data_IF_307902384021
#
_entry.id   IF_307902384021
#
_cell.length_a   1.000
_cell.length_b   1.000
_cell.length_c   1.000
_cell.angle_alpha   90.00
_cell.angle_beta   90.00
_cell.angle_gamma   90.00
#
_symmetry.space_group_name_H-M   'P 1'
#
loop_
_entity.id
_entity.type
_entity.pdbx_description
1 polymer ?
#
# COMPACT_ATOMS: atom_id res chain seq x y z
N UNK A 1 31.62 -10.47 -1.83
CA UNK A 1 32.39 -9.35 -0.85
C UNK A 1 31.89 -8.02 -0.27
N UNK A 2 32.30 -7.14 -1.23
CA UNK A 2 31.60 -6.02 -0.93
C UNK A 2 30.13 -5.62 -1.47
N UNK A 3 30.06 -6.59 -2.09
CA UNK A 3 28.49 -6.15 -3.11
C UNK A 3 27.47 -7.10 -1.32
N UNK A 4 27.87 -8.28 -1.12
CA UNK A 4 27.24 -8.79 -0.01
C UNK A 4 27.37 -7.89 1.16
N UNK A 5 27.93 -7.13 1.46
CA UNK A 5 27.99 -6.47 2.83
C UNK A 5 27.32 -5.63 2.98
N UNK A 6 27.22 -4.25 1.71
CA UNK A 6 26.12 -3.46 1.44
C UNK A 6 24.90 -4.50 0.81
N UNK A 7 24.47 -5.32 0.26
CA UNK A 7 23.15 -5.95 0.02
C UNK A 7 23.00 -6.22 1.66
N UNK A 8 24.21 -7.01 2.74
CA UNK A 8 23.37 -7.13 4.21
C UNK A 8 22.91 -6.26 4.41
N UNK A 9 23.94 -5.10 4.60
CA UNK A 9 23.57 -3.81 5.67
C UNK A 9 22.26 -3.05 4.81
N UNK A 10 21.92 -3.19 3.16
CA UNK A 10 20.89 -2.30 2.93
C UNK A 10 19.58 -3.45 3.16
N UNK A 11 20.08 -5.15 3.38
CA UNK A 11 18.75 -5.81 4.10
C UNK A 11 18.63 -5.35 5.09
N UNK A 12 19.28 -5.54 6.23
CA UNK A 12 18.80 -4.42 7.15
C UNK A 12 18.54 -3.34 7.46
N UNK A 13 18.65 -2.79 6.65
CA UNK A 13 17.84 -1.15 6.39
C UNK A 13 16.81 -1.40 5.78
N UNK A 14 16.85 -1.95 4.48
CA UNK A 14 15.56 -2.30 4.11
C UNK A 14 14.77 -3.97 4.35
N UNK A 15 15.06 -4.66 4.75
CA UNK A 15 14.40 -5.37 4.67
C UNK A 15 12.87 -5.31 5.40
N UNK A 16 12.85 -4.44 6.17
CA UNK A 16 11.19 -3.96 6.54
C UNK A 16 10.82 -4.02 5.48
N UNK A 17 11.24 -2.59 4.48
CA UNK A 17 10.31 -2.01 3.67
C UNK A 17 9.75 -3.30 2.60
N UNK A 18 10.94 -4.09 2.26
CA UNK A 18 10.85 -5.36 1.27
C UNK A 18 9.71 -6.04 1.14
N UNK A 19 9.45 -6.11 2.87
CA UNK A 19 7.74 -6.81 3.45
C UNK A 19 6.97 -6.08 2.79
N UNK A 20 7.02 -5.13 2.57
CA UNK A 20 5.79 -3.77 1.88
C UNK A 20 5.77 -3.66 0.80
N UNK A 21 6.75 -3.25 0.17
CA UNK A 21 6.56 -3.78 -1.49
C UNK A 21 5.83 -5.19 -1.82
N UNK A 22 6.32 -6.20 -1.50
CA UNK A 22 5.28 -7.47 -1.69
C UNK A 22 4.15 -7.41 -1.49
N UNK A 23 3.47 -6.67 -0.46
CA UNK A 23 1.63 -6.64 -0.19
C UNK A 23 1.57 -5.20 -1.42
N UNK A 24 1.86 -4.08 -1.76
CA UNK A 24 1.78 -3.16 -2.71
C UNK A 24 2.14 -4.13 -4.47
N UNK A 25 2.64 -4.98 -4.49
CA UNK A 25 3.04 -5.59 -5.75
C UNK A 25 1.42 -6.60 -5.66
N UNK A 26 1.80 -7.35 -4.55
CA UNK A 26 0.37 -7.86 -4.72
C UNK A 26 -0.70 -7.58 -4.65
N UNK A 27 -1.40 -6.35 -4.08
CA UNK A 27 -2.33 -5.46 -4.40
C UNK A 27 -2.32 -5.02 -5.77
N UNK A 28 -1.65 -4.52 -6.48
CA UNK A 28 -1.11 -4.26 -7.88
C UNK A 28 -1.53 -5.37 -9.00
N UNK A 29 -0.93 -6.49 -8.85
CA UNK A 29 -1.58 -7.88 -9.61
C UNK A 29 -3.01 -8.41 -9.38
N UNK A 30 -3.59 -8.11 -8.47
CA UNK A 30 -4.74 -8.36 -7.77
C UNK A 30 -5.42 -7.34 -9.03
N UNK A 31 -5.32 -6.06 -8.75
CA UNK A 31 -5.90 -4.91 -9.52
C UNK A 31 -5.90 -4.97 -10.67
N UNK A 32 -5.26 -5.53 -11.55
CA UNK A 32 -4.61 -5.85 -12.56
C UNK A 32 -5.51 -7.06 -13.05
N UNK A 33 -5.60 -7.86 -12.75
CA UNK A 33 -5.91 -9.35 -12.71
C UNK A 33 -7.60 -9.34 -12.67
N UNK A 34 -8.20 -8.61 -11.71
CA UNK A 34 -9.20 -8.71 -11.29
C UNK A 34 -10.57 -7.14 -12.02
N UNK A 35 -9.72 -6.23 -12.76
CA UNK A 35 -9.85 -4.74 -12.79
C UNK A 35 -10.60 -4.18 -12.06
N UNK A 36 -9.60 -4.22 -10.38
CA UNK A 36 -10.37 -3.55 -9.62
C UNK A 36 -9.22 -2.18 -9.23
N UNK A 37 -9.17 -1.04 -8.27
CA UNK A 37 -8.29 -0.25 -7.94
C UNK A 37 -8.13 -0.03 -6.79
N UNK A 38 -7.81 -0.87 -6.10
CA UNK A 38 -7.71 -1.41 -4.30
C UNK A 38 -6.41 -0.46 -4.09
N UNK A 39 -5.57 -0.77 -4.79
CA UNK A 39 -3.40 -0.14 -4.28
C UNK A 39 -4.22 1.44 -4.58
N UNK A 40 -4.79 2.32 -5.25
CA UNK A 40 -5.38 3.33 -5.61
C UNK A 40 -6.58 4.11 -4.13
N UNK A 41 -7.10 2.93 -3.97
CA UNK A 41 -7.84 2.88 -3.00
C UNK A 41 -7.40 3.29 -0.88
N UNK A 42 -6.31 2.22 -1.41
CA UNK A 42 -5.21 2.41 -0.29
C UNK A 42 -4.45 3.34 -0.06
N UNK A 43 -4.16 4.41 -1.14
CA UNK A 43 -3.12 5.28 -1.59
C UNK A 43 -4.06 6.43 -0.80
N UNK A 44 -5.42 6.70 -1.85
CA UNK A 44 -6.31 7.68 -1.11
C UNK A 44 -6.65 8.07 -0.08
N UNK A 45 -6.97 6.32 0.58
CA UNK A 45 -6.96 6.71 1.92
C UNK A 45 -6.09 6.77 3.31
N UNK A 46 -4.56 6.92 2.67
CA UNK A 46 -3.69 6.79 3.87
C UNK A 46 -3.23 8.47 3.33
N UNK A 47 -3.82 8.96 2.60
CA UNK A 47 -3.30 10.14 2.26
C UNK A 47 -4.05 10.97 2.86
N UNK A 48 -5.33 10.88 2.84
CA UNK A 48 -6.47 11.82 3.54
C UNK A 48 -6.78 11.50 5.33
N UNK A 49 -5.08 10.88 5.57
CA UNK A 49 -5.25 10.67 6.86
C UNK A 49 -5.63 9.44 7.95
N UNK A 50 -6.34 8.63 6.85
CA UNK A 50 -7.09 7.47 7.25
C UNK A 50 -8.57 7.70 7.70
N UNK A 51 -8.85 8.90 6.89
CA UNK A 51 -10.76 9.50 6.69
C UNK A 51 -11.29 9.17 5.71
N UNK A 52 -11.99 8.24 6.29
CA UNK A 52 -12.93 7.34 4.74
C UNK A 52 -13.80 8.22 4.34
N UNK A 53 -14.53 8.77 5.00
CA UNK A 53 -15.50 10.07 4.07
C UNK A 53 -14.49 10.69 2.83
N UNK A 54 -13.36 11.62 4.14
CA UNK A 54 -12.67 12.37 3.04
C UNK A 54 -11.68 11.49 1.72
N UNK A 55 -11.53 10.67 1.96
CA UNK A 55 -10.53 9.98 0.93
C UNK A 55 -11.80 9.17 -0.02
N UNK A 56 -13.36 8.90 0.26
CA UNK A 56 -14.43 8.71 -0.69
C UNK A 56 -14.58 9.89 -1.59
N UNK A 57 -14.49 10.73 -0.81
CA UNK A 57 -15.14 12.08 -1.92
C UNK A 57 -13.75 12.49 -2.39
N UNK A 58 -12.62 12.11 -2.24
CA UNK A 58 -11.82 12.67 -3.34
C UNK A 58 -11.67 11.86 -4.48
N UNK A 59 -11.85 10.30 -4.24
CA UNK A 59 -12.13 9.48 -5.62
C UNK A 59 -13.22 9.60 -6.25
N UNK A 60 -14.73 10.52 -5.93
CA UNK A 60 -16.01 10.83 -6.14
C UNK A 60 -16.62 9.18 -6.07
N UNK A 61 -16.64 8.75 -4.88
CA UNK A 61 -17.48 7.31 -4.80
C UNK A 61 -17.94 7.61 -3.40
N UNK A 62 -19.29 6.39 -3.36
CA UNK A 62 -19.56 6.31 -2.21
C UNK A 62 -18.91 5.70 -0.99
N UNK A 63 -19.38 6.21 0.39
CA UNK A 63 -18.25 6.02 1.70
C UNK A 63 -18.53 4.12 1.70
N UNK A 64 -19.73 3.67 1.25
CA UNK A 64 -20.25 2.42 1.43
C UNK A 64 -19.07 1.24 0.11
N UNK A 65 -18.81 2.22 -0.63
CA UNK A 65 -17.81 1.49 -2.08
C UNK A 65 -16.65 1.50 -1.17
N UNK A 66 -16.24 3.08 -0.61
CA UNK A 66 -14.73 2.59 -0.09
C UNK A 66 -14.46 2.25 0.78
N UNK A 67 -15.71 1.58 1.73
CA UNK A 67 -15.61 0.41 2.83
C UNK A 67 -15.36 -0.92 2.92
N UNK A 68 -16.12 -0.74 1.59
CA UNK A 68 -16.63 -2.58 0.71
C UNK A 68 -14.83 -2.30 -0.24
N UNK A 69 -13.86 -1.73 -0.60
CA UNK A 69 -12.65 -1.86 -1.19
C UNK A 69 -11.74 -2.26 0.02
N UNK A 70 -11.65 -0.79 0.83
CA UNK A 70 -10.77 -1.33 1.83
C UNK A 70 -10.71 -2.58 2.47
N UNK A 71 -12.09 -2.46 2.79
CA UNK A 71 -12.23 -4.36 3.33
C UNK A 71 -11.41 -5.64 2.67
N UNK A 72 -12.08 -5.56 1.11
CA UNK A 72 -10.96 -5.87 0.30
C UNK A 72 -9.58 -5.70 0.67
N UNK A 73 -9.36 -4.98 0.80
CA UNK A 73 -7.75 -4.48 1.02
C UNK A 73 -7.23 -5.53 2.19
N UNK A 74 -7.71 -5.24 2.64
CA UNK A 74 -7.62 -5.83 4.42
C UNK A 74 -7.37 -7.22 3.98
N UNK A 75 -8.75 -7.74 3.30
CA UNK A 75 -8.69 -9.53 3.35
C UNK A 75 -7.04 -9.47 2.46
N UNK A 76 -7.24 -8.96 1.50
CA UNK A 76 -5.65 -9.17 0.32
C UNK A 76 -4.50 -9.16 1.13
N UNK A 77 -3.88 -8.30 1.73
CA UNK A 77 -2.65 -7.92 2.49
C UNK A 77 -2.52 -8.59 4.37
N UNK A 78 -4.08 -9.12 5.00
CA UNK A 78 -4.00 -9.32 5.54
C UNK A 78 -3.09 -8.39 7.03
N UNK A 79 -3.50 -7.21 6.85
CA UNK A 79 -2.52 -6.42 7.75
C UNK A 79 -3.49 -4.90 8.10
N UNK A 80 -3.21 -4.55 9.21
CA UNK A 80 -4.11 -3.00 9.87
C UNK A 80 -3.43 -2.32 9.64
N UNK A 81 -3.41 -1.86 8.64
CA UNK A 81 -3.22 -0.19 7.93
C UNK A 81 -3.80 0.89 8.54
N UNK A 82 -4.72 0.19 9.53
CA UNK A 82 -4.88 2.23 10.67
C UNK A 82 -3.50 1.97 11.75
N UNK A 83 -2.95 0.78 11.76
CA UNK A 83 -1.93 1.50 12.81
C UNK A 83 -0.99 2.17 12.55
N UNK A 84 -0.29 3.14 13.34
CA UNK A 84 0.57 4.48 12.40
C UNK A 84 1.56 4.00 11.72
N UNK A 85 2.25 2.51 12.00
CA UNK A 85 3.42 2.48 11.86
C UNK A 85 3.40 1.54 10.45
N UNK A 86 2.00 1.01 10.29
CA UNK A 86 1.56 0.27 9.13
C UNK A 86 1.15 1.21 8.34
N UNK A 87 0.46 2.28 8.43
CA UNK A 87 0.02 3.70 7.57
C UNK A 87 1.12 4.15 7.02
N UNK A 88 2.43 4.77 7.86
CA UNK A 88 3.57 5.39 7.01
C UNK A 88 4.38 4.36 6.60
N UNK A 89 4.46 2.93 6.55
CA UNK A 89 5.29 2.03 5.94
C UNK A 89 4.65 1.98 4.70
N UNK A 90 3.04 1.81 4.46
CA UNK A 90 2.55 1.19 2.89
C UNK A 90 2.48 2.63 2.56
N UNK A 91 2.71 3.69 3.30
CA UNK A 91 2.57 5.01 2.36
C UNK A 91 4.15 5.72 1.42
N UNK A 92 5.13 4.80 2.08
CA UNK A 92 6.48 4.36 1.69
C UNK A 92 6.61 3.94 0.17
N UNK A 93 6.31 2.40 0.83
CA UNK A 93 5.68 1.66 -0.03
C UNK A 93 5.40 1.93 -1.57
N UNK A 94 3.81 2.65 -1.69
CA UNK A 94 3.09 2.67 -2.33
C UNK A 94 4.10 3.98 -3.01
N UNK A 95 4.55 4.98 -2.49
CA UNK A 95 5.70 6.18 -3.22
C UNK A 95 6.59 5.31 -3.95
N UNK A 96 7.61 4.69 -3.23
CA UNK A 96 8.30 3.95 -4.78
C UNK A 96 8.28 3.14 -5.16
N UNK A 97 6.84 1.96 -5.37
CA UNK A 97 6.12 1.98 -6.25
C UNK A 97 5.36 2.32 -7.83
N UNK A 98 5.30 3.41 -7.20
CA UNK A 98 4.89 4.67 -8.76
C UNK A 98 5.83 5.33 -8.73
N UNK A 99 7.55 5.43 -8.11
CA UNK A 99 8.22 6.05 -8.83
C UNK A 99 9.05 4.78 -9.48
N UNK A 100 8.67 3.34 -9.33
CA UNK A 100 9.48 2.59 -10.62
C UNK A 100 8.46 2.46 -11.96
N UNK A 101 7.08 3.08 -11.45
CA UNK A 101 6.39 2.78 -12.92
C UNK A 101 6.23 3.49 -13.82
N UNK A 102 7.16 4.82 -13.37
CA UNK A 102 7.60 5.95 -14.50
C UNK A 102 9.28 5.42 -15.13
#
# INVERSE_FOLDING_TARGET
>A
MYTEIMMSGAIDLIGKQILELSDIIKLSEFDKKNQTNYLRTLEQYLLYGNKLARAADSMFIDRSTMKYRLGKTKDIIQKDFDQPSIAKQFRLGIFVFRLCEK
#
